data_IF_646348661780
#
_entry.id   IF_646348661780
#
_cell.length_a   1.000
_cell.length_b   1.000
_cell.length_c   1.000
_cell.angle_alpha   90.00
_cell.angle_beta   90.00
_cell.angle_gamma   90.00
#
_symmetry.space_group_name_H-M   'P 1'
#
loop_
_entity.id
_entity.type
_entity.pdbx_description
1 polymer ?
#
# COMPACT_ATOMS: atom_id res chain seq x y z
N UNK A 1 1.72 -21.55 -9.83
CA UNK A 1 2.61 -22.53 -10.08
C UNK A 1 4.29 -22.41 -10.75
N UNK A 2 4.21 -21.91 -11.57
CA UNK A 2 5.29 -21.58 -12.32
C UNK A 2 6.68 -21.35 -11.35
N UNK A 3 6.57 -20.24 -10.28
CA UNK A 3 7.64 -20.42 -9.48
C UNK A 3 7.41 -21.09 -8.30
N UNK A 4 6.51 -21.69 -7.44
CA UNK A 4 6.52 -22.69 -6.95
C UNK A 4 5.43 -21.63 -5.75
N UNK A 5 4.62 -20.56 -5.99
CA UNK A 5 4.39 -19.55 -5.21
C UNK A 5 2.72 -20.26 -5.00
N UNK A 6 2.01 -19.76 -3.80
CA UNK A 6 0.54 -20.23 -3.95
C UNK A 6 -0.37 -18.88 -3.72
N UNK A 7 0.57 -17.55 -3.64
CA UNK A 7 -0.31 -16.26 -3.55
C UNK A 7 0.84 -15.83 -4.45
N UNK A 8 0.11 -14.66 -4.43
CA UNK A 8 0.75 -13.58 -5.13
C UNK A 8 0.78 -11.70 -4.75
N UNK A 9 1.67 -10.56 -4.76
CA UNK A 9 1.45 -9.59 -4.11
C UNK A 9 0.07 -8.76 -3.67
N UNK A 10 -0.37 -8.74 -2.46
CA UNK A 10 -1.72 -8.01 -2.06
C UNK A 10 -0.98 -6.63 -1.73
N UNK A 11 -1.27 -5.18 -2.11
CA UNK A 11 -0.52 -4.21 -1.94
C UNK A 11 -1.96 -3.06 -1.34
N UNK A 12 -1.01 -1.65 -0.71
CA UNK A 12 -1.74 -0.87 -0.47
C UNK A 12 -0.98 0.57 -0.90
N UNK A 13 -1.24 1.61 -1.03
CA UNK A 13 -0.33 2.69 -0.80
C UNK A 13 -1.33 3.50 0.03
N UNK A 14 -0.17 4.15 0.97
CA UNK A 14 -0.97 4.90 2.34
C UNK A 14 -0.12 6.50 1.40
N UNK A 15 -0.87 7.38 1.37
CA UNK A 15 -0.31 8.70 0.43
C UNK A 15 0.20 9.15 1.97
N UNK A 16 1.41 9.41 2.18
CA UNK A 16 2.36 10.10 2.63
C UNK A 16 2.34 11.77 2.57
N UNK A 17 2.60 12.11 1.25
CA UNK A 17 2.39 13.41 0.95
C UNK A 17 1.92 13.17 -0.68
N UNK A 18 1.15 14.52 -1.29
CA UNK A 18 0.24 14.16 -2.28
C UNK A 18 0.65 16.14 -2.70
N UNK A 19 1.61 16.14 -3.91
CA UNK A 19 1.32 17.81 -4.52
C UNK A 19 -0.36 17.86 -5.38
N UNK A 20 -0.36 19.50 -5.39
CA UNK A 20 -1.72 19.63 -6.08
C UNK A 20 -1.69 18.60 -7.27
N UNK A 21 -2.79 18.49 -7.27
CA UNK A 21 -3.24 17.32 -8.90
C UNK A 21 -2.70 16.09 -9.12
N UNK A 22 -1.84 15.67 -7.93
CA UNK A 22 -1.43 14.21 -7.55
C UNK A 22 -2.28 13.06 -7.61
N UNK A 23 -1.97 11.93 -8.19
CA UNK A 23 -2.88 11.03 -8.85
C UNK A 23 -2.22 9.74 -8.29
N UNK A 24 -2.67 8.82 -8.55
CA UNK A 24 -2.75 7.11 -8.86
C UNK A 24 -2.88 6.89 -9.66
N UNK A 25 -2.15 6.29 -10.57
CA UNK A 25 -2.89 4.76 -11.23
C UNK A 25 -3.77 3.74 -11.07
N UNK A 26 -5.27 3.33 -11.05
CA UNK A 26 -5.71 2.14 -10.14
C UNK A 26 -7.03 1.61 -11.21
N UNK A 27 -6.51 0.84 -11.94
CA UNK A 27 -7.29 -0.29 -12.62
C UNK A 27 -7.68 0.00 -14.30
N UNK A 28 -8.59 -0.33 -14.81
CA UNK A 28 -8.62 0.10 -16.18
C UNK A 28 -9.80 1.02 -16.09
N UNK A 29 -9.57 1.71 -17.57
CA UNK A 29 -11.02 2.56 -17.65
C UNK A 29 -11.72 1.76 -18.41
N UNK A 30 -13.45 2.29 -18.15
CA UNK A 30 -14.42 1.98 -18.42
C UNK A 30 -14.54 0.56 -19.80
N UNK A 31 -14.17 1.64 -20.54
CA UNK A 31 -14.06 1.21 -21.85
C UNK A 31 -12.98 0.74 -22.19
N UNK A 32 -11.68 0.19 -21.82
CA UNK A 32 -10.76 0.04 -21.89
C UNK A 32 -10.87 -1.27 -22.85
N UNK A 33 -9.88 -1.05 -24.50
CA UNK A 33 -9.87 -2.44 -24.81
C UNK A 33 -8.87 -2.85 -24.37
N UNK A 34 -8.66 -4.09 -23.72
CA UNK A 34 -7.35 -5.41 -23.84
C UNK A 34 -6.54 -5.27 -24.36
N UNK A 35 -7.41 -6.02 -25.73
CA UNK A 35 -6.71 -6.57 -26.75
C UNK A 35 -6.06 -5.83 -27.33
N UNK A 36 -6.45 -4.37 -27.72
CA UNK A 36 -6.46 -3.07 -28.53
C UNK A 36 -4.59 -2.83 -27.54
N UNK A 37 -5.03 -2.53 -25.57
CA UNK A 37 -4.07 -1.97 -24.73
C UNK A 37 -2.75 -3.08 -24.69
N UNK A 38 -3.07 -4.53 -25.18
CA UNK A 38 -1.46 -5.20 -25.25
C UNK A 38 -0.88 -4.98 -26.46
N UNK A 39 -1.72 -4.79 -27.40
CA UNK A 39 -0.84 -4.66 -28.84
C UNK A 39 -0.14 -3.51 -28.72
N UNK A 40 -0.73 -2.29 -28.19
CA UNK A 40 -0.09 -0.99 -28.38
C UNK A 40 1.50 -1.21 -27.64
N UNK A 41 1.27 -1.67 -26.15
CA UNK A 41 2.57 -2.00 -25.37
C UNK A 41 3.45 -2.99 -26.00
N UNK A 42 3.00 -3.97 -26.96
CA UNK A 42 3.52 -4.61 -27.50
C UNK A 42 4.35 -3.93 -28.51
N UNK A 43 3.79 -3.00 -29.29
CA UNK A 43 4.28 -1.96 -30.41
C UNK A 43 5.56 -0.87 -29.78
N UNK A 44 5.07 -0.40 -28.51
CA UNK A 44 5.76 0.33 -27.69
C UNK A 44 7.38 -0.75 -27.48
N UNK A 45 7.25 -1.85 -26.85
CA UNK A 45 8.13 -2.64 -26.72
C UNK A 45 9.47 -2.48 -27.68
N UNK A 46 8.66 -3.09 -29.10
CA UNK A 46 9.68 -3.46 -30.33
C UNK A 46 9.82 -1.89 -31.09
N UNK A 47 9.38 -1.09 -30.81
CA UNK A 47 9.42 0.31 -31.77
C UNK A 47 9.88 0.89 -30.59
N UNK A 48 9.64 1.63 -29.96
CA UNK A 48 10.03 2.77 -28.49
C UNK A 48 8.89 3.79 -28.65
N UNK A 49 7.55 3.25 -29.42
CA UNK A 49 6.70 4.30 -29.75
C UNK A 49 5.95 4.72 -28.22
N UNK A 50 5.78 5.94 -27.66
CA UNK A 50 5.16 5.86 -26.77
C UNK A 50 3.84 6.39 -26.22
N UNK A 51 3.54 4.92 -25.22
CA UNK A 51 1.74 5.05 -25.38
C UNK A 51 1.17 5.96 -24.10
N UNK A 52 -0.43 6.44 -24.58
CA UNK A 52 -0.66 7.16 -23.64
C UNK A 52 -1.58 6.57 -22.45
N UNK A 53 -1.13 6.43 -21.31
CA UNK A 53 -1.57 5.10 -20.31
C UNK A 53 -2.96 5.67 -19.97
N UNK A 54 -3.04 7.48 -19.86
CA UNK A 54 -4.36 7.69 -19.30
C UNK A 54 -5.65 7.37 -20.41
N UNK A 55 -5.12 6.92 -21.60
CA UNK A 55 -6.22 6.55 -22.49
C UNK A 55 -7.08 4.94 -22.03
N UNK A 56 -6.27 4.06 -21.20
CA UNK A 56 -6.00 2.74 -21.21
C UNK A 56 -6.14 2.41 -19.61
N UNK A 57 -5.78 3.15 -18.15
CA UNK A 57 -5.67 3.16 -17.12
C UNK A 57 -6.45 4.09 -16.44
N UNK A 58 -7.22 4.08 -15.72
CA UNK A 58 -8.31 5.25 -14.79
C UNK A 58 -7.30 5.15 -13.54
N UNK A 59 -7.53 6.47 -12.97
CA UNK A 59 -6.48 7.37 -12.54
C UNK A 59 -7.47 8.18 -11.16
N UNK A 60 -7.05 8.48 -9.86
CA UNK A 60 -7.53 9.00 -9.57
C UNK A 60 -7.20 10.35 -8.65
N UNK A 61 -7.55 11.22 -8.15
CA UNK A 61 -7.18 12.21 -7.55
C UNK A 61 -6.74 11.23 -5.71
N UNK A 62 -5.72 11.98 -5.29
CA UNK A 62 -5.10 11.57 -3.91
C UNK A 62 -4.77 12.78 -3.34
N UNK A 63 -4.79 12.60 -1.84
CA UNK A 63 -4.38 13.57 -0.86
C UNK A 63 -3.36 13.12 0.23
N UNK A 64 -2.59 13.77 0.85
CA UNK A 64 -2.24 12.96 1.98
C UNK A 64 -2.73 12.59 2.77
N UNK A 65 -2.63 10.97 3.82
CA UNK A 65 -3.28 9.94 4.13
C UNK A 65 -4.64 9.36 3.98
N UNK A 66 -4.78 9.59 2.19
CA UNK A 66 -5.11 8.75 2.08
C UNK A 66 -5.21 7.41 1.92
N UNK A 67 -5.64 6.18 1.47
CA UNK A 67 -5.34 4.81 1.72
C UNK A 67 -5.53 4.37 -0.19
N UNK A 68 -5.10 3.49 -0.42
CA UNK A 68 -5.51 3.21 -2.40
C UNK A 68 -5.53 1.28 -1.87
N UNK A 69 -6.36 0.78 -2.10
CA UNK A 69 -5.86 -0.41 -1.86
C UNK A 69 -5.64 -1.10 -3.20
N UNK A 70 -4.87 -2.05 -3.25
CA UNK A 70 -4.17 -2.76 -4.78
C UNK A 70 -4.40 -3.94 -4.85
N UNK A 71 -5.70 -4.75 -4.68
CA UNK A 71 -5.45 -6.21 -4.93
C UNK A 71 -4.94 -6.72 -6.27
N UNK A 72 -4.22 -7.66 -6.15
CA UNK A 72 -3.36 -8.76 -6.86
C UNK A 72 -4.44 -8.68 -8.47
N UNK A 73 -3.23 -8.33 -9.38
CA UNK A 73 -3.96 -8.52 -10.75
C UNK A 73 -4.69 -6.66 -11.10
N UNK A 74 -4.53 -6.01 -10.32
CA UNK A 74 -4.78 -4.47 -10.57
C UNK A 74 -3.91 -3.85 -11.48
N UNK A 75 -4.09 -3.40 -12.37
CA UNK A 75 -2.92 -2.64 -13.38
C UNK A 75 -2.80 -0.98 -12.64
N UNK A 76 -1.48 -0.80 -12.12
CA UNK A 76 -1.60 0.31 -11.40
C UNK A 76 -0.12 1.40 -11.46
N UNK A 77 -0.03 2.13 -10.95
CA UNK A 77 1.62 3.06 -10.55
C UNK A 77 1.03 4.12 -9.82
N UNK A 78 1.96 4.70 -8.65
CA UNK A 78 1.97 5.77 -8.60
C UNK A 78 2.38 6.95 -9.40
N UNK A 79 1.74 7.73 -9.57
CA UNK A 79 1.74 9.33 -10.30
C UNK A 79 2.50 10.11 -9.75
N UNK A 80 2.99 11.29 -10.38
CA UNK A 80 4.17 12.18 -9.79
C UNK A 80 3.57 13.05 -8.98
N UNK A 81 4.39 13.45 -8.26
CA UNK A 81 3.96 14.09 -7.06
C UNK A 81 3.37 13.23 -5.70
N UNK A 82 3.53 12.08 -5.73
CA UNK A 82 3.27 11.45 -4.40
C UNK A 82 4.43 11.19 -3.64
N UNK A 83 4.50 11.18 -2.16
CA UNK A 83 5.35 10.05 -1.54
C UNK A 83 4.54 9.12 -0.94
N UNK A 84 4.11 8.02 -1.24
CA UNK A 84 4.11 6.85 -0.79
C UNK A 84 4.33 5.84 -0.13
N UNK A 85 3.81 5.41 1.19
CA UNK A 85 4.39 4.43 2.04
C UNK A 85 3.88 2.66 1.54
N UNK A 86 4.14 2.16 0.84
CA UNK A 86 3.58 0.74 0.36
C UNK A 86 3.49 -0.37 1.56
N UNK A 87 2.37 -0.97 1.91
CA UNK A 87 2.08 -2.14 2.89
C UNK A 87 1.72 -2.91 2.34
N UNK A 88 2.40 -4.20 2.28
CA UNK A 88 2.14 -5.51 1.24
C UNK A 88 2.31 -6.57 1.93
N UNK A 89 1.83 -7.51 1.47
CA UNK A 89 2.12 -9.15 1.39
C UNK A 89 2.80 -9.66 0.00
N UNK A 90 3.67 -9.97 0.24
CA UNK A 90 4.21 -10.60 -1.23
C UNK A 90 5.30 -12.00 -0.44
N UNK A 91 5.28 -13.15 -1.11
CA UNK A 91 6.02 -14.14 -1.08
C UNK A 91 7.56 -13.66 -1.94
N UNK A 92 7.23 -13.04 -2.39
CA UNK A 92 8.48 -12.56 -3.25
C UNK A 92 8.67 -11.34 -4.45
N UNK A 93 9.32 -10.58 -4.94
CA UNK A 93 8.97 -9.81 -5.81
C UNK A 93 8.31 -10.34 -7.41
N UNK A 94 6.97 -10.28 -7.09
CA UNK A 94 6.51 -10.38 -8.72
C UNK A 94 5.75 -9.36 -8.90
N UNK A 95 6.38 -8.19 -9.93
CA UNK A 95 5.73 -7.25 -10.33
C UNK A 95 5.79 -7.61 -11.92
N UNK A 96 4.87 -7.78 -12.58
CA UNK A 96 4.86 -7.81 -13.90
C UNK A 96 4.68 -6.46 -14.67
N UNK A 97 6.28 -5.79 -14.65
CA UNK A 97 5.87 -4.21 -15.62
C UNK A 97 5.38 -4.41 -17.01
N UNK A 98 4.44 -4.07 -16.97
CA UNK A 98 3.78 -3.29 -18.35
C UNK A 98 4.08 -2.50 -19.17
N UNK A 99 4.53 -0.99 -18.42
CA UNK A 99 4.90 -0.14 -19.39
C UNK A 99 5.70 0.42 -18.23
N UNK A 100 7.25 0.88 -18.97
CA UNK A 100 8.10 1.85 -17.86
C UNK A 100 8.39 2.67 -18.65
N UNK A 101 7.78 3.71 -19.15
CA UNK A 101 7.61 5.44 -20.14
C UNK A 101 8.56 5.06 -21.01
N UNK A 102 9.34 3.96 -21.65
CA UNK A 102 10.47 4.02 -22.34
C UNK A 102 12.08 4.53 -22.03
N UNK A 103 11.89 4.28 -20.53
CA UNK A 103 13.00 4.06 -19.42
C UNK A 103 14.55 3.04 -19.88
N UNK A 104 15.17 3.32 -20.33
CA UNK A 104 16.53 2.78 -20.64
C UNK A 104 17.26 2.10 -18.97
N UNK A 105 18.15 1.49 -18.94
CA UNK A 105 19.00 0.49 -18.15
C UNK A 105 20.31 1.24 -18.56
N UNK A 106 21.31 1.31 -17.61
CA UNK A 106 22.77 2.04 -17.23
C UNK A 106 23.43 1.29 -18.57
N UNK A 107 23.06 0.30 -19.77
CA UNK A 107 23.81 0.16 -20.92
C UNK A 107 22.90 0.90 -22.05
N UNK A 108 22.02 1.52 -21.72
CA UNK A 108 20.98 2.50 -23.04
C UNK A 108 19.96 1.76 -23.56
N UNK A 109 19.83 0.06 -23.06
CA UNK A 109 18.71 -0.56 -23.90
C UNK A 109 17.21 -0.33 -23.05
N UNK A 110 16.45 -0.25 -23.94
CA UNK A 110 14.77 0.02 -23.44
C UNK A 110 14.92 -1.44 -22.06
N UNK A 111 14.28 -0.97 -20.91
CA UNK A 111 14.03 -2.14 -19.32
C UNK A 111 13.05 -2.61 -20.24
N UNK A 112 13.31 -4.07 -20.12
CA UNK A 112 12.33 -5.34 -20.32
C UNK A 112 10.98 -5.01 -19.38
N UNK A 113 10.22 -5.46 -20.28
CA UNK A 113 8.54 -5.38 -19.78
C UNK A 113 8.16 -7.02 -19.90
N UNK A 114 6.87 -6.83 -19.40
CA UNK A 114 6.79 -8.84 -19.10
C UNK A 114 5.00 -8.48 -19.18
N UNK A 115 4.55 -8.16 -20.82
CA UNK A 115 3.37 -7.62 -21.21
C UNK A 115 2.38 -9.01 -21.45
N UNK A 116 3.23 -10.29 -21.99
CA UNK A 116 2.23 -11.10 -22.22
C UNK A 116 2.17 -11.90 -21.04
N UNK A 117 2.85 -12.05 -19.83
CA UNK A 117 2.65 -12.56 -18.40
C UNK A 117 2.10 -12.09 -17.42
N UNK A 118 1.61 -10.97 -17.58
CA UNK A 118 0.95 -9.58 -17.08
C UNK A 118 -0.51 -9.96 -17.09
N UNK A 119 -0.57 -9.17 -18.95
CA UNK A 119 -1.88 -10.07 -19.59
C UNK A 119 -2.69 -11.00 -19.12
N UNK A 120 -2.34 -11.71 -18.58
CA UNK A 120 -2.96 -13.64 -18.18
C UNK A 120 -3.16 -13.46 -16.99
N UNK A 121 -2.46 -12.50 -16.08
CA UNK A 121 -2.57 -12.13 -14.77
C UNK A 121 -3.52 -10.62 -14.13
N UNK A 122 -4.16 -10.12 -15.65
CA UNK A 122 -4.82 -8.63 -15.00
C UNK A 122 -6.07 -8.81 -14.80
N UNK A 123 -6.97 -8.27 -13.92
CA UNK A 123 -8.23 -9.14 -13.28
C UNK A 123 -9.16 -8.05 -14.31
N UNK A 124 -9.98 -8.29 -15.76
CA UNK A 124 -10.72 -7.35 -16.23
C UNK A 124 -11.76 -6.65 -15.78
N UNK A 125 -12.24 -6.96 -14.20
CA UNK A 125 -13.41 -6.63 -13.92
C UNK A 125 -12.84 -5.43 -12.89
N UNK A 126 -11.79 -5.28 -12.88
CA UNK A 126 -10.94 -4.08 -12.06
C UNK A 126 -10.63 -2.80 -12.99
N UNK A 127 -12.46 -2.11 -13.64
CA UNK A 127 -12.16 -1.06 -13.87
C UNK A 127 -13.18 -0.05 -13.06
N UNK A 128 -13.11 1.07 -13.70
CA UNK A 128 -13.42 2.51 -13.14
C UNK A 128 -14.13 2.99 -11.77
N UNK A 129 -15.55 2.10 -12.27
CA UNK A 129 -16.55 1.96 -11.89
C UNK A 129 -16.85 1.47 -10.46
N UNK A 130 -15.79 -0.08 -10.71
CA UNK A 130 -15.71 -1.22 -9.53
C UNK A 130 -14.25 -0.81 -8.94
N UNK A 131 -13.61 -0.27 -9.37
CA UNK A 131 -11.91 0.65 -8.22
C UNK A 131 -12.94 1.33 -7.57
N UNK A 132 -13.26 2.22 -7.89
CA UNK A 132 -13.70 3.64 -7.02
C UNK A 132 -14.56 3.37 -6.50
N UNK A 133 -15.26 2.43 -6.17
CA UNK A 133 -16.37 1.99 -5.29
C UNK A 133 -15.09 1.01 -4.19
N UNK A 134 -14.84 0.28 -4.28
CA UNK A 134 -14.20 -1.16 -3.66
C UNK A 134 -12.65 -0.79 -3.14
N UNK A 135 -11.73 0.06 -3.79
CA UNK A 135 -10.57 0.10 -3.58
C UNK A 135 -10.32 1.45 -2.92
N UNK A 136 -11.12 2.21 -2.72
CA UNK A 136 -10.77 3.20 -1.71
C UNK A 136 -11.27 3.60 -0.61
N UNK A 137 -11.16 3.03 0.42
CA UNK A 137 -10.95 3.06 1.97
C UNK A 137 -11.53 3.98 2.66
N UNK A 138 -12.45 5.00 2.95
CA UNK A 138 -12.82 5.27 4.56
C UNK A 138 -11.95 5.16 5.35
N UNK A 139 -11.43 5.80 6.27
CA UNK A 139 -11.10 5.83 7.88
C UNK A 139 -12.31 5.60 8.24
N UNK A 140 -12.44 4.40 9.23
CA UNK A 140 -13.78 4.21 10.22
C UNK A 140 -12.94 4.46 11.70
N UNK A 141 -13.47 5.13 12.45
CA UNK A 141 -13.21 5.46 13.76
C UNK A 141 -13.54 4.28 14.85
N UNK A 142 -12.45 4.05 15.29
CA UNK A 142 -12.84 2.17 16.10
C UNK A 142 -13.14 2.84 17.57
N UNK A 143 -11.90 3.95 18.54
CA UNK A 143 -11.58 4.60 19.40
C UNK A 143 -11.66 5.71 19.71
N UNK A 144 -11.53 6.62 20.63
CA UNK A 144 -11.11 7.76 20.81
C UNK A 144 -10.96 8.08 22.40
N UNK A 145 -9.95 8.78 22.93
CA UNK A 145 -9.93 9.65 24.28
C UNK A 145 -9.87 11.19 23.99
N UNK A 146 -9.37 11.61 25.29
CA UNK A 146 -9.88 13.16 24.77
C UNK A 146 -8.79 13.85 24.08
N UNK A 147 -7.61 12.99 23.57
CA UNK A 147 -6.87 13.71 22.71
C UNK A 147 -5.93 12.86 21.78
N UNK A 148 -6.60 11.98 21.63
CA UNK A 148 -6.18 10.64 20.70
C UNK A 148 -7.29 10.07 19.64
N UNK A 149 -7.21 9.51 18.98
CA UNK A 149 -8.44 8.89 17.84
C UNK A 149 -8.05 7.43 17.51
N UNK A 150 -8.19 6.34 17.22
CA UNK A 150 -7.90 5.18 16.65
C UNK A 150 -8.70 4.99 15.38
N UNK A 151 -8.29 4.70 14.05
CA UNK A 151 -8.88 4.68 12.58
C UNK A 151 -8.69 3.06 11.87
N UNK A 152 -9.72 2.44 12.07
CA UNK A 152 -9.43 0.97 11.06
C UNK A 152 -9.20 1.81 9.57
N UNK A 153 -8.38 1.80 8.85
CA UNK A 153 -8.00 2.35 7.74
C UNK A 153 -8.41 1.52 5.92
N UNK A 154 -7.64 0.11 6.88
CA UNK A 154 -8.11 -1.00 5.74
C UNK A 154 -8.00 -2.05 6.50
N UNK A 155 -9.16 -3.00 6.14
CA UNK A 155 -10.25 -4.01 6.59
C UNK A 155 -10.83 -4.89 5.47
N UNK A 156 -9.74 -5.72 4.84
CA UNK A 156 -10.26 -6.61 3.91
C UNK A 156 -10.43 -8.06 3.76
N UNK A 157 -11.89 -8.42 3.75
CA UNK A 157 -11.47 -10.38 4.17
C UNK A 157 -10.56 -11.11 3.13
N UNK A 158 -10.12 -10.47 2.34
CA UNK A 158 -9.08 -11.10 1.53
C UNK A 158 -7.83 -11.13 1.22
N UNK A 159 -7.63 -9.76 2.46
CA UNK A 159 -6.59 -9.50 2.71
C UNK A 159 -5.73 -10.17 3.55
N UNK A 160 -4.22 -10.30 3.69
CA UNK A 160 -3.49 -10.69 4.87
C UNK A 160 -3.50 -9.59 6.06
N UNK A 161 -4.07 -8.62 5.76
CA UNK A 161 -2.99 -7.51 7.11
C UNK A 161 -4.29 -7.03 7.33
N UNK A 162 -4.12 -6.15 8.02
CA UNK A 162 -5.33 -4.96 8.53
C UNK A 162 -4.27 -3.73 8.92
N UNK A 163 -4.64 -2.59 8.71
CA UNK A 163 -3.99 -1.31 8.59
C UNK A 163 -4.96 -0.41 9.79
N UNK A 164 -4.31 0.02 10.61
CA UNK A 164 -4.61 1.36 11.69
C UNK A 164 -4.16 2.15 11.93
N UNK A 165 -4.93 3.07 12.11
CA UNK A 165 -4.22 4.35 12.28
C UNK A 165 -4.19 5.26 13.71
N UNK A 166 -3.41 6.05 14.39
CA UNK A 166 -3.91 6.19 15.00
C UNK A 166 -3.44 8.32 15.00
N UNK A 167 -3.95 9.28 16.05
CA UNK A 167 -3.93 10.20 15.50
C UNK A 167 -4.20 10.81 17.13
N UNK A 168 -2.80 11.61 17.41
CA UNK A 168 -2.84 11.57 18.88
C UNK A 168 -1.88 12.90 19.42
N UNK A 169 -2.34 13.92 20.51
CA UNK A 169 -1.27 14.90 20.68
C UNK A 169 0.07 14.82 22.15
N UNK A 170 -0.99 13.71 23.03
CA UNK A 170 0.10 13.15 24.36
C UNK A 170 0.37 11.59 24.15
N UNK A 171 -0.15 10.80 24.68
CA UNK A 171 0.43 10.08 24.60
C UNK A 171 -1.04 8.68 24.40
N UNK A 172 -0.25 6.94 23.85
CA UNK A 172 -1.31 6.52 23.40
C UNK A 172 -0.83 5.14 24.24
N UNK A 173 -1.87 4.05 24.34
CA UNK A 173 -1.27 2.75 24.68
C UNK A 173 -1.79 1.73 23.41
N UNK A 174 -0.79 0.60 23.28
CA UNK A 174 -1.28 -0.37 22.36
C UNK A 174 -1.15 -1.60 23.02
N UNK A 175 -1.99 -2.40 22.89
CA UNK A 175 -1.87 -3.81 23.24
C UNK A 175 -1.78 -4.70 21.92
N UNK A 176 -0.64 -5.52 21.91
CA UNK A 176 -0.59 -6.36 20.75
C UNK A 176 -1.25 -7.15 20.27
N UNK A 177 -2.36 -7.96 21.71
CA UNK A 177 -2.73 -8.97 21.53
C UNK A 177 -2.17 -10.59 20.71
N UNK A 178 -1.02 -10.77 21.46
CA UNK A 178 -0.22 -11.71 20.42
C UNK A 178 -0.59 -11.68 19.09
N UNK A 179 0.51 -10.33 18.47
CA UNK A 179 0.55 -9.69 16.82
C UNK A 179 1.76 -9.73 17.26
N UNK A 180 2.45 -9.30 16.25
CA UNK A 180 3.46 -8.65 16.14
C UNK A 180 2.90 -7.45 14.86
N UNK A 181 3.41 -6.11 15.27
CA UNK A 181 3.04 -5.16 14.44
C UNK A 181 4.28 -4.81 13.44
N UNK A 182 3.73 -4.03 12.41
CA UNK A 182 5.00 -3.46 11.73
C UNK A 182 4.14 -1.42 12.19
N UNK A 183 5.38 -0.26 12.29
CA UNK A 183 4.90 0.81 12.70
C UNK A 183 5.56 1.60 12.03
N UNK A 184 4.62 3.11 11.38
CA UNK A 184 5.42 3.86 10.72
C UNK A 184 4.96 5.51 11.35
N UNK A 185 5.82 6.23 11.61
CA UNK A 185 5.38 7.59 12.09
C UNK A 185 4.95 8.28 10.57
N UNK A 186 3.95 8.67 10.00
CA UNK A 186 3.37 9.56 8.84
C UNK A 186 3.23 10.86 9.05
N UNK A 187 2.95 11.27 10.35
CA UNK A 187 2.57 12.36 10.76
C UNK A 187 3.30 13.17 12.11
N UNK A 188 4.03 14.50 12.09
CA UNK A 188 4.41 14.77 13.51
C UNK A 188 5.89 15.01 13.12
N UNK A 189 6.80 14.43 14.04
CA UNK A 189 7.98 15.06 13.84
C UNK A 189 9.10 13.40 14.33
N UNK A 190 8.61 13.62 15.92
CA UNK A 190 9.16 12.18 16.69
C UNK A 190 8.67 11.70 17.60
N UNK A 191 8.26 10.28 18.21
CA UNK A 191 7.45 9.60 18.80
C UNK A 191 8.70 9.06 19.93
N UNK A 192 8.23 8.93 21.08
CA UNK A 192 9.08 7.81 22.16
C UNK A 192 8.64 6.64 22.22
N UNK A 193 8.59 5.47 21.97
CA UNK A 193 7.88 3.92 22.05
C UNK A 193 8.66 2.95 23.33
N UNK A 194 8.10 3.32 24.22
CA UNK A 194 8.51 2.26 25.14
C UNK A 194 7.62 0.92 25.28
N UNK A 195 8.68 -0.01 25.76
CA UNK A 195 7.94 -1.61 26.50
C UNK A 195 7.58 -1.76 27.55
N UNK A 196 7.08 -2.91 27.58
CA UNK A 196 6.32 -3.24 29.06
C UNK A 196 7.85 -3.78 29.77
N UNK A 197 9.26 -4.12 29.74
CA UNK A 197 10.22 -4.00 29.95
C UNK A 197 10.99 -2.42 30.47
N UNK A 198 10.31 -1.28 30.43
CA UNK A 198 10.64 -0.03 30.17
C UNK A 198 11.59 0.24 29.08
N UNK A 199 12.25 -0.25 28.08
CA UNK A 199 12.95 0.03 27.61
C UNK A 199 12.46 1.10 26.06
N UNK A 200 13.59 2.43 25.85
CA UNK A 200 12.98 3.43 25.29
C UNK A 200 13.07 3.33 23.65
N UNK A 201 12.39 3.48 23.11
CA UNK A 201 13.13 3.48 21.42
C UNK A 201 12.32 5.09 21.10
N UNK A 202 13.34 5.62 20.26
CA UNK A 202 12.54 6.55 19.38
C UNK A 202 12.00 6.35 17.96
N UNK A 203 11.00 7.07 17.44
CA UNK A 203 10.62 6.61 15.86
C UNK A 203 10.53 8.30 14.99
N UNK A 204 11.42 8.76 14.09
CA UNK A 204 11.02 9.41 13.81
C UNK A 204 9.92 9.78 12.52
N UNK A 205 9.87 10.84 11.83
CA UNK A 205 8.91 10.87 10.61
C UNK A 205 9.37 9.43 9.79
N UNK A 206 8.69 9.09 8.83
CA UNK A 206 8.95 7.94 7.92
C UNK A 206 9.66 7.32 8.60
N UNK A 207 9.90 6.81 9.85
CA UNK A 207 10.57 5.79 9.85
C UNK A 207 10.08 4.75 9.91
N UNK A 208 10.37 3.38 10.24
CA UNK A 208 9.31 2.12 10.52
C UNK A 208 10.12 0.88 11.46
N UNK A 209 9.72 0.68 12.02
CA UNK A 209 9.49 -0.37 13.23
C UNK A 209 9.03 -1.20 13.70
N UNK A 210 9.19 -2.60 13.63
CA UNK A 210 8.84 -4.34 13.68
C UNK A 210 8.83 -3.77 15.33
N UNK A 211 7.61 -4.46 15.79
CA UNK A 211 7.34 -4.82 17.09
C UNK A 211 7.04 -6.11 16.93
N UNK A 212 7.88 -6.89 18.03
CA UNK A 212 7.56 -8.64 17.90
C UNK A 212 6.15 -8.80 18.88
N UNK A 213 6.10 -9.91 18.63
CA UNK A 213 4.40 -10.39 19.62
C UNK A 213 4.95 -10.08 21.10
N UNK A 214 6.11 -10.91 21.68
CA UNK A 214 6.54 -10.86 23.02
C UNK A 214 6.80 -9.35 23.62
N UNK A 215 6.69 -8.30 23.46
CA UNK A 215 6.69 -7.27 23.51
C UNK A 215 5.16 -6.90 24.18
N UNK A 216 4.17 -7.35 24.19
CA UNK A 216 2.60 -7.36 24.72
C UNK A 216 2.02 -6.01 24.66
N UNK A 217 2.67 -4.80 25.30
CA UNK A 217 2.08 -3.55 25.09
C UNK A 217 3.60 -2.89 25.23
N UNK A 218 2.85 -1.14 24.45
CA UNK A 218 3.76 -0.26 24.37
C UNK A 218 2.91 1.18 25.22
N UNK A 219 3.84 2.04 25.22
CA UNK A 219 3.26 2.86 25.81
C UNK A 219 3.74 4.14 24.72
N UNK A 220 3.57 4.59 23.92
CA UNK A 220 3.92 5.81 22.70
C UNK A 220 3.72 7.32 22.94
N UNK A 221 4.73 7.88 23.36
CA UNK A 221 4.57 9.33 23.47
C UNK A 221 4.73 9.99 22.49
N UNK A 222 4.31 11.58 22.29
CA UNK A 222 4.44 12.39 21.38
C UNK A 222 5.56 13.15 21.90
N UNK A 223 6.61 13.26 21.34
CA UNK A 223 7.91 14.46 22.12
C UNK A 223 7.85 15.67 21.09
N UNK A 224 6.65 15.98 20.21
CA UNK A 224 6.75 16.89 19.44
C UNK A 224 5.23 17.68 20.10
N UNK A 225 5.30 19.19 19.84
CA UNK A 225 4.43 19.85 19.56
C UNK A 225 3.40 19.95 18.46
N UNK A 226 3.51 18.78 17.86
CA UNK A 226 2.50 18.63 16.45
C UNK A 226 1.88 17.48 17.00
N UNK A 227 0.75 17.33 16.52
CA UNK A 227 -0.34 16.05 16.41
C UNK A 227 0.41 15.01 15.68
N UNK A 228 0.61 13.84 16.24
CA UNK A 228 1.26 12.38 15.42
C UNK A 228 -0.05 11.81 14.99
N UNK A 229 0.41 11.23 13.79
CA UNK A 229 0.06 10.25 13.26
C UNK A 229 0.60 8.59 13.15
N UNK A 230 -0.08 8.11 13.71
CA UNK A 230 1.37 6.84 13.97
C UNK A 230 0.66 5.49 13.00
N UNK A 231 0.83 5.32 11.46
CA UNK A 231 -0.27 3.90 11.15
C UNK A 231 1.09 2.52 11.78
N UNK A 232 0.09 1.43 12.38
CA UNK A 232 0.31 0.12 12.12
C UNK A 232 -0.48 -0.82 11.70
N UNK A 233 0.37 -2.09 11.35
CA UNK A 233 -0.20 -2.79 10.09
C UNK A 233 0.06 -4.48 10.98
N UNK A 234 -0.51 -5.27 10.99
CA UNK A 234 -0.93 -6.54 11.34
C UNK A 234 -1.25 -7.50 10.50
N UNK A 235 -0.58 -8.67 10.76
CA UNK A 235 -1.42 -9.98 10.00
C UNK A 235 -2.70 -10.36 10.70
N UNK A 236 -3.97 -10.53 9.54
CA UNK A 236 -4.93 -11.13 10.36
C UNK A 236 -4.90 -12.36 10.82
N UNK A 237 -5.81 -12.75 12.14
CA UNK A 237 -5.40 -13.99 12.57
C UNK A 237 -6.20 -15.01 11.28
N UNK A 238 -7.25 -14.58 10.68
CA UNK A 238 -7.70 -15.87 10.14
C UNK A 238 -7.19 -15.47 8.43
N UNK A 239 -5.89 -15.06 8.47
CA UNK A 239 -4.81 -15.36 7.37
C UNK A 239 -4.00 -16.25 8.13
N UNK A 240 -3.86 -16.48 9.63
CA UNK A 240 -2.42 -17.71 9.75
C UNK A 240 -3.16 -18.72 9.43
N UNK A 241 -4.78 -18.82 10.55
CA UNK A 241 -5.22 -20.32 10.58
C UNK A 241 -5.62 -21.15 9.40
N UNK A 242 -5.97 -20.42 8.16
CA UNK A 242 -6.10 -20.73 6.71
C UNK A 242 -5.36 -21.66 6.01
N UNK A 243 -3.76 -21.48 6.99
CA UNK A 243 -2.46 -21.88 6.31
C UNK A 243 -2.04 -23.26 7.15
N UNK A 244 -2.72 -22.98 8.15
CA UNK A 244 -1.61 -24.14 8.82
C UNK A 244 -2.61 -25.90 9.15
N UNK A 245 -4.05 -25.63 8.10
CA UNK A 245 -4.78 -26.48 7.31
C UNK A 245 -5.02 -26.96 6.41
N UNK A 246 -3.75 -26.41 5.01
CA UNK A 246 -3.02 -27.38 4.46
C UNK A 246 -2.00 -27.70 4.11
#
# INVERSE_FOLDING_TARGET
EKFGETYTQDETYYISVAKENAKVYLGLKEDCDLEEFEMVLKDSEKNGTPVDMDSYVHSVEVKPHDLVAIPNGTVHCSGVGNLVLEISATPYIFTFKIYDYLRKDLNGNFRQMNIERAFKNIRSKYRENFVSKNFLPSPKLLENGSDWEEFEIYNRSESFYNIHRFEFDTEILINLNGRALTMNLVEGRKIEIEDNNGRVTTLALYETILVPEATKRLTIKNISKYRSKLLYAYIRPSAITGRLNE
#
